data_IF_421247496341
#
_entry.id   IF_421247496341
#
_cell.length_a   1.000
_cell.length_b   1.000
_cell.length_c   1.000
_cell.angle_alpha   90.00
_cell.angle_beta   90.00
_cell.angle_gamma   90.00
#
_symmetry.space_group_name_H-M   'P 1'
#
loop_
_entity.id
_entity.type
_entity.pdbx_description
1 polymer ?
#
# COMPACT_ATOMS: atom_id res chain seq x y z
N UNK A 1 17.65 -17.43 23.20
CA UNK A 1 19.31 -17.28 23.07
C UNK A 1 18.63 -15.83 22.38
N UNK A 2 19.09 -14.53 22.77
CA UNK A 2 18.44 -13.34 22.70
C UNK A 2 19.43 -12.65 22.05
N UNK A 3 18.94 -12.32 20.78
CA UNK A 3 19.87 -11.84 19.66
C UNK A 3 19.98 -10.43 20.13
N UNK A 4 21.42 -9.57 19.24
CA UNK A 4 21.94 -8.68 20.18
C UNK A 4 21.07 -7.44 19.49
N UNK A 5 20.87 -6.59 19.50
CA UNK A 5 20.56 -5.58 18.14
C UNK A 5 21.06 -5.21 17.64
N UNK A 6 22.47 -5.08 17.46
CA UNK A 6 23.47 -4.74 16.41
C UNK A 6 24.29 -5.51 15.81
N UNK A 7 23.62 -7.12 16.18
CA UNK A 7 23.74 -8.30 15.19
C UNK A 7 22.52 -8.78 14.48
N UNK A 8 20.99 -7.72 14.54
CA UNK A 8 20.08 -7.70 13.37
C UNK A 8 20.29 -7.44 12.04
N UNK A 9 20.70 -6.73 11.84
CA UNK A 9 20.97 -6.44 10.50
C UNK A 9 21.80 -7.27 9.67
N UNK A 10 22.71 -7.92 10.05
CA UNK A 10 24.03 -9.22 9.73
C UNK A 10 23.49 -10.19 9.97
N UNK A 11 22.33 -11.00 10.80
CA UNK A 11 21.18 -12.04 10.89
C UNK A 11 20.31 -11.86 9.53
N UNK A 12 19.45 -10.71 9.46
CA UNK A 12 18.60 -10.91 8.43
C UNK A 12 19.44 -10.38 7.31
N UNK A 13 20.68 -9.98 6.86
CA UNK A 13 21.27 -9.86 5.54
C UNK A 13 21.70 -11.55 4.97
N UNK A 14 21.89 -12.51 5.61
CA UNK A 14 21.98 -13.94 5.31
C UNK A 14 21.06 -14.26 4.76
N UNK A 15 19.77 -13.99 4.84
CA UNK A 15 18.83 -14.56 3.79
C UNK A 15 18.13 -13.98 3.18
N UNK A 16 17.83 -12.49 3.38
CA UNK A 16 16.73 -11.20 2.87
C UNK A 16 17.66 -10.02 2.02
N UNK A 17 17.71 -9.45 1.62
CA UNK A 17 18.10 -8.78 1.21
C UNK A 17 17.96 -6.93 2.07
N UNK A 18 18.66 -6.99 2.85
CA UNK A 18 18.55 -6.04 3.84
C UNK A 18 19.35 -4.72 3.63
N UNK A 19 18.43 -4.02 2.79
CA UNK A 19 18.84 -2.77 2.27
C UNK A 19 18.18 -1.35 2.79
N UNK A 20 17.17 -1.82 3.94
CA UNK A 20 16.15 -1.32 4.46
C UNK A 20 16.80 0.42 5.49
N UNK A 21 16.15 1.10 6.09
CA UNK A 21 16.86 2.03 7.13
C UNK A 21 17.65 1.74 7.85
N UNK A 22 19.07 2.16 8.04
CA UNK A 22 19.73 1.98 9.07
C UNK A 22 19.26 2.14 10.73
N UNK A 23 17.94 1.70 11.10
CA UNK A 23 17.69 2.00 12.48
C UNK A 23 17.14 0.20 12.50
N UNK A 24 17.48 -0.07 14.11
CA UNK A 24 16.53 -1.23 14.79
C UNK A 24 15.42 -0.88 15.48
N UNK A 25 13.98 -0.90 14.76
CA UNK A 25 12.96 -0.77 15.76
C UNK A 25 12.74 -0.88 17.30
N UNK A 26 12.84 -0.57 18.34
CA UNK A 26 12.28 -0.83 19.94
C UNK A 26 10.61 -0.31 19.91
N UNK A 27 10.57 -1.68 19.73
CA UNK A 27 8.96 -2.26 19.98
C UNK A 27 7.78 -1.30 20.76
N UNK A 28 8.91 -1.71 22.13
CA UNK A 28 8.46 -1.62 23.27
C UNK A 28 8.72 0.36 23.87
N UNK A 29 9.82 0.69 23.25
CA UNK A 29 9.65 1.84 23.59
C UNK A 29 9.33 3.17 22.33
N UNK A 30 9.08 2.68 21.28
CA UNK A 30 8.44 3.34 20.07
C UNK A 30 7.03 4.00 20.23
N UNK A 31 6.66 5.15 20.10
CA UNK A 31 5.61 5.85 20.48
C UNK A 31 4.99 7.12 19.82
N UNK A 32 3.85 7.19 19.61
CA UNK A 32 2.90 7.99 18.95
C UNK A 32 3.69 8.03 17.00
N UNK A 33 4.40 9.21 17.05
CA UNK A 33 5.41 9.40 16.27
C UNK A 33 6.73 9.23 15.85
N UNK A 34 7.43 8.66 17.15
CA UNK A 34 8.50 8.35 17.23
C UNK A 34 9.17 7.24 17.19
N UNK A 35 10.25 6.87 16.49
CA UNK A 35 10.54 5.71 16.52
C UNK A 35 11.83 5.57 17.01
N UNK A 36 12.24 4.82 18.37
CA UNK A 36 13.07 4.79 19.23
C UNK A 36 14.02 3.44 18.40
N UNK A 37 15.81 3.76 18.14
CA UNK A 37 16.44 2.54 18.11
C UNK A 37 16.88 1.72 18.79
N UNK A 38 16.62 0.47 19.25
CA UNK A 38 17.10 -0.45 20.02
C UNK A 38 18.52 -0.48 20.48
N UNK A 39 19.39 0.18 19.33
CA UNK A 39 20.99 -0.49 19.69
C UNK A 39 21.36 0.76 20.09
N UNK A 40 21.03 2.08 20.32
CA UNK A 40 21.19 2.74 21.29
C UNK A 40 20.26 4.03 21.45
N UNK A 41 19.43 3.56 21.70
CA UNK A 41 17.85 4.32 22.62
C UNK A 41 18.04 5.64 21.67
N UNK A 42 18.48 6.38 20.36
CA UNK A 42 18.17 7.27 19.57
C UNK A 42 16.94 7.45 19.43
N UNK A 43 15.92 9.06 19.08
CA UNK A 43 14.35 8.61 18.78
C UNK A 43 14.66 9.36 17.38
N UNK A 44 13.88 9.41 16.11
CA UNK A 44 13.81 9.71 15.25
C UNK A 44 12.14 10.29 14.74
N UNK A 45 11.88 11.53 14.85
CA UNK A 45 10.78 11.43 13.67
C UNK A 45 9.99 10.63 12.60
N UNK A 46 9.17 9.90 12.65
CA UNK A 46 8.50 8.68 11.49
C UNK A 46 7.87 9.65 10.67
N UNK A 47 8.91 10.21 9.55
CA UNK A 47 8.31 10.88 8.62
C UNK A 47 8.03 9.56 7.08
N UNK A 48 7.93 8.59 7.75
CA UNK A 48 7.72 7.25 6.88
C UNK A 48 6.39 6.63 6.88
N UNK A 49 5.88 6.84 7.95
CA UNK A 49 4.73 5.99 8.94
C UNK A 49 4.32 4.27 7.80
N UNK A 50 5.28 3.99 7.42
CA UNK A 50 5.18 2.31 6.71
C UNK A 50 4.62 2.43 5.06
N UNK A 51 4.95 3.71 4.75
CA UNK A 51 3.75 4.18 3.66
C UNK A 51 2.48 4.17 4.18
N UNK A 52 2.14 5.48 4.98
CA UNK A 52 1.26 5.35 5.49
C UNK A 52 0.27 4.35 6.29
N UNK A 53 0.85 3.30 5.73
CA UNK A 53 -0.08 1.84 6.67
C UNK A 53 0.07 2.00 8.12
N UNK A 54 1.03 2.80 8.77
CA UNK A 54 0.75 3.25 10.26
C UNK A 54 0.24 3.84 10.88
N UNK A 55 -1.15 4.47 10.56
CA UNK A 55 -2.08 5.74 10.39
C UNK A 55 -2.06 5.97 12.07
N UNK A 56 -1.92 5.43 12.73
CA UNK A 56 -2.11 6.02 14.41
C UNK A 56 -0.83 5.56 14.92
N UNK A 57 0.80 5.55 14.30
CA UNK A 57 1.60 5.81 15.12
C UNK A 57 1.87 4.22 16.05
N UNK A 58 3.39 4.49 16.86
CA UNK A 58 3.19 3.51 17.56
C UNK A 58 2.64 2.59 18.80
N UNK A 59 2.59 2.12 19.73
CA UNK A 59 2.00 2.24 21.19
C UNK A 59 0.92 3.15 21.25
N UNK A 60 0.18 3.04 20.05
CA UNK A 60 -1.32 3.70 20.39
C UNK A 60 -1.77 3.50 21.67
N UNK A 61 -2.38 4.18 22.69
CA UNK A 61 -3.35 3.95 23.74
C UNK A 61 -4.31 2.82 23.84
N UNK A 62 -5.10 3.44 23.13
CA UNK A 62 -6.05 2.69 23.08
C UNK A 62 -5.93 1.41 22.42
N UNK A 63 -5.01 1.09 21.33
CA UNK A 63 -4.53 -0.21 20.96
C UNK A 63 -3.92 -0.90 21.48
N UNK A 64 -3.04 -0.19 22.57
CA UNK A 64 -2.34 -1.07 23.76
C UNK A 64 -3.36 -1.78 24.76
N UNK A 65 -4.78 -0.81 25.15
CA UNK A 65 -5.63 -1.20 26.05
C UNK A 65 -6.29 -2.16 25.36
N UNK A 66 -6.65 -2.85 24.17
CA UNK A 66 -7.03 -3.42 22.98
C UNK A 66 -6.14 -4.76 23.02
N UNK A 67 -5.35 -4.93 23.83
CA UNK A 67 -4.42 -5.82 23.15
C UNK A 67 -4.67 -7.61 22.88
N UNK A 68 -5.80 -7.78 24.04
CA UNK A 68 -6.15 -9.13 23.87
C UNK A 68 -7.34 -9.07 22.71
N UNK A 69 -7.88 -8.02 22.84
CA UNK A 69 -8.99 -8.37 20.99
C UNK A 69 -7.92 -8.78 20.23
N UNK A 70 -6.92 -7.83 20.21
CA UNK A 70 -6.32 -8.00 18.78
C UNK A 70 -5.43 -9.13 18.61
N UNK A 71 -4.69 -10.15 20.09
CA UNK A 71 -4.47 -11.20 20.22
C UNK A 71 -5.21 -12.36 19.80
N UNK A 72 -6.48 -12.03 20.36
CA UNK A 72 -7.32 -12.98 19.27
C UNK A 72 -7.86 -13.10 17.87
N UNK A 73 -7.78 -11.96 17.86
CA UNK A 73 -7.82 -11.69 16.21
C UNK A 73 -6.56 -12.42 15.44
N UNK A 74 -5.27 -12.44 15.81
CA UNK A 74 -4.54 -12.64 15.52
C UNK A 74 -4.30 -14.11 15.34
N UNK A 75 -4.45 -14.95 16.41
CA UNK A 75 -4.39 -16.48 16.03
C UNK A 75 -5.75 -17.41 15.46
N UNK A 76 -6.07 -15.83 14.65
CA UNK A 76 -7.43 -16.62 14.41
C UNK A 76 -7.79 -15.76 12.55
N UNK A 77 -7.77 -16.78 11.70
CA UNK A 77 -8.11 -16.13 10.61
C UNK A 77 -9.59 -15.23 10.10
N UNK A 78 -9.54 -14.36 10.56
CA UNK A 78 -10.96 -13.11 10.87
C UNK A 78 -11.24 -12.79 9.27
N UNK A 79 -10.40 -12.51 8.73
CA UNK A 79 -10.86 -11.99 6.95
C UNK A 79 -10.64 -13.18 5.76
N UNK A 80 -11.86 -13.97 5.54
CA UNK A 80 -11.85 -14.82 4.64
C UNK A 80 -13.51 -14.78 3.87
N UNK A 81 -13.31 -14.42 2.65
CA UNK A 81 -14.53 -14.39 2.19
C UNK A 81 -16.14 -15.74 2.24
N UNK A 82 -14.90 -16.94 2.39
CA UNK A 82 -16.27 -17.34 2.64
C UNK A 82 -17.12 -18.13 3.60
N UNK A 83 -16.80 -17.56 5.34
CA UNK A 83 -16.74 -18.23 6.27
C UNK A 83 -16.79 -16.58 7.26
N UNK A 84 -18.19 -16.61 7.60
CA UNK A 84 -18.19 -14.67 8.13
C UNK A 84 -17.76 -14.82 9.71
N UNK A 85 -17.78 -13.62 10.53
CA UNK A 85 -17.58 -14.15 12.26
C UNK A 85 -18.13 -12.37 12.96
N UNK A 86 -18.57 -12.41 13.88
CA UNK A 86 -19.26 -11.12 14.18
C UNK A 86 -17.86 -9.76 14.00
N UNK A 87 -16.87 -10.32 14.27
CA UNK A 87 -16.01 -8.50 14.27
C UNK A 87 -15.12 -8.40 12.91
N UNK A 88 -16.00 -9.49 11.82
CA UNK A 88 -15.65 -8.90 10.67
C UNK A 88 -16.74 -7.84 10.16
N UNK A 89 -17.90 -7.96 10.55
CA UNK A 89 -19.11 -7.52 10.45
C UNK A 89 -19.26 -5.91 11.53
N UNK A 90 -18.53 -6.30 12.62
CA UNK A 90 -18.33 -4.77 13.54
C UNK A 90 -17.43 -4.06 12.93
N UNK A 91 -16.04 -4.31 11.79
CA UNK A 91 -15.63 -3.85 10.83
C UNK A 91 -16.31 -2.76 9.67
N UNK A 92 -16.81 -3.33 9.09
CA UNK A 92 -17.73 -3.62 8.03
C UNK A 92 -18.73 -2.37 8.62
N UNK A 93 -19.18 -2.53 9.30
CA UNK A 93 -20.51 -1.50 10.27
C UNK A 93 -19.37 -0.34 10.46
N UNK A 94 -18.63 0.08 10.88
CA UNK A 94 -17.54 1.12 11.35
C UNK A 94 -17.42 1.50 10.07
N UNK A 95 -16.41 0.77 9.22
CA UNK A 95 -15.96 0.90 7.83
C UNK A 95 -17.04 2.02 6.93
N UNK A 96 -17.89 1.55 6.89
CA UNK A 96 -19.31 2.29 5.90
C UNK A 96 -19.91 3.33 6.64
N UNK A 97 -19.84 3.24 7.71
CA UNK A 97 -20.40 4.60 8.24
C UNK A 97 -19.29 5.81 8.65
N UNK A 98 -18.14 5.21 8.44
CA UNK A 98 -16.81 6.32 8.84
C UNK A 98 -16.03 6.48 7.51
N UNK A 99 -15.87 5.62 6.65
CA UNK A 99 -14.66 5.52 5.55
C UNK A 99 -15.51 5.77 4.27
N UNK A 100 -16.94 5.33 4.39
CA UNK A 100 -17.47 4.82 2.91
C UNK A 100 -18.10 6.19 2.68
N UNK A 101 -18.11 7.07 1.55
CA UNK A 101 -18.93 8.06 0.86
C UNK A 101 -19.94 7.24 0.43
N UNK A 102 -21.28 8.05 0.46
CA UNK A 102 -22.55 7.46 0.30
C UNK A 102 -22.67 6.99 -1.31
N UNK A 103 -22.03 7.47 -2.43
CA UNK A 103 -21.56 6.60 -3.99
C UNK A 103 -20.80 5.87 -4.49
N UNK A 104 -20.15 4.99 -2.96
CA UNK A 104 -19.58 3.67 -3.42
C UNK A 104 -19.70 2.88 -2.22
N UNK A 105 -20.85 2.13 -2.59
CA UNK A 105 -21.40 1.16 -2.11
C UNK A 105 -20.96 -0.42 -1.53
N UNK A 106 -20.27 -0.85 -2.50
CA UNK A 106 -19.63 -1.37 -2.62
C UNK A 106 -17.75 -1.88 -2.24
N UNK A 107 -17.78 -2.80 -1.45
CA UNK A 107 -16.08 -2.64 -0.72
C UNK A 107 -15.25 -4.10 -1.32
N UNK A 108 -14.05 -4.38 -1.31
CA UNK A 108 -13.39 -5.61 -1.78
C UNK A 108 -12.17 -5.27 -1.06
N UNK A 109 -11.88 -6.41 -0.03
CA UNK A 109 -11.03 -5.88 0.87
C UNK A 109 -10.06 -7.57 0.55
N UNK A 110 -8.90 -7.15 0.55
CA UNK A 110 -7.57 -7.99 0.17
C UNK A 110 -6.04 -7.16 0.93
N UNK A 111 -5.07 -8.18 0.97
CA UNK A 111 -3.69 -7.88 1.89
C UNK A 111 -3.01 -6.90 0.60
N UNK A 112 -2.69 -5.71 1.01
CA UNK A 112 -2.16 -4.99 0.08
C UNK A 112 -2.34 -3.80 -0.94
N UNK A 113 -2.34 -2.80 -0.60
CA UNK A 113 -2.22 -2.11 -2.10
C UNK A 113 -1.71 -2.47 -3.70
N UNK A 114 -0.91 -2.91 -3.52
CA UNK A 114 -0.77 -3.80 -4.78
C UNK A 114 -2.16 -4.55 -5.41
N UNK A 115 -2.34 -5.61 -4.79
CA UNK A 115 -3.52 -6.55 -4.96
C UNK A 115 -4.89 -5.46 -5.16
N UNK A 116 -5.00 -4.87 -3.88
CA UNK A 116 -6.31 -3.65 -4.36
C UNK A 116 -6.26 -2.92 -5.78
N UNK A 117 -5.50 -2.40 -5.91
CA UNK A 117 -5.18 -1.77 -7.38
C UNK A 117 -5.15 -3.15 -8.53
N UNK A 118 -4.53 -4.34 -8.18
CA UNK A 118 -4.94 -5.24 -9.28
C UNK A 118 -6.48 -6.00 -9.62
N UNK A 119 -7.24 -5.73 -8.47
CA UNK A 119 -8.76 -5.77 -8.39
C UNK A 119 -9.43 -4.71 -8.84
N UNK A 120 -9.06 -3.78 -8.66
CA UNK A 120 -10.00 -2.17 -9.36
C UNK A 120 -9.68 -2.22 -10.37
N UNK A 121 -8.35 -3.02 -11.19
CA UNK A 121 -8.40 -2.83 -12.66
C UNK A 121 -9.25 -3.72 -13.55
N UNK A 122 -9.16 -4.92 -12.75
CA UNK A 122 -10.46 -6.26 -13.01
C UNK A 122 -11.80 -6.03 -13.25
N UNK A 123 -12.10 -5.13 -12.16
CA UNK A 123 -13.43 -4.39 -11.87
C UNK A 123 -13.57 -3.48 -13.24
N UNK A 124 -12.58 -2.71 -13.38
CA UNK A 124 -12.60 -1.82 -14.46
C UNK A 124 -12.76 -2.30 -15.68
N UNK A 125 -12.15 -3.74 -16.12
CA UNK A 125 -11.99 -4.27 -17.46
C UNK A 125 -13.42 -4.76 -17.88
N UNK A 126 -14.03 -5.32 -16.62
CA UNK A 126 -14.76 -5.89 -16.64
C UNK A 126 -16.34 -5.02 -16.73
N UNK A 127 -16.57 -3.97 -16.50
CA UNK A 127 -17.56 -2.98 -16.40
C UNK A 127 -17.09 -2.35 -17.67
N UNK A 128 -16.19 -1.84 -18.30
CA UNK A 128 -15.71 -1.56 -19.35
C UNK A 128 -16.30 -2.58 -20.70
N UNK A 129 -15.64 -3.94 -20.53
CA UNK A 129 -16.57 -4.82 -21.43
C UNK A 129 -17.76 -5.11 -21.59
N UNK A 130 -18.77 -5.01 -20.04
CA UNK A 130 -20.11 -5.02 -20.24
C UNK A 130 -20.78 -3.81 -20.79
N UNK A 131 -20.05 -2.29 -20.62
CA UNK A 131 -20.36 -1.52 -21.53
C UNK A 131 -20.42 -1.46 -23.04
N UNK A 132 -18.91 -2.08 -23.65
CA UNK A 132 -18.85 -1.75 -24.50
C UNK A 132 -19.72 -2.91 -25.41
N UNK A 133 -20.10 -4.09 -24.60
CA UNK A 133 -20.98 -5.13 -25.63
C UNK A 133 -22.39 -4.91 -25.41
N UNK A 134 -23.15 -3.91 -24.05
CA UNK A 134 -24.07 -3.66 -24.52
C UNK A 134 -24.71 -2.50 -25.28
N UNK A 135 -23.26 -1.83 -25.82
CA UNK A 135 -23.75 -0.48 -27.17
C UNK A 135 -23.11 -1.31 -28.26
N UNK A 136 -23.16 -2.23 -28.37
CA UNK A 136 -22.52 -3.57 -29.63
C UNK A 136 -20.66 -2.93 -30.32
N UNK A 137 -20.01 -2.47 -28.96
CA UNK A 137 -18.53 -1.99 -29.56
C UNK A 137 -18.16 -3.67 -29.32
N UNK A 138 -16.97 -4.22 -30.12
CA UNK A 138 -16.83 -5.06 -30.38
C UNK A 138 -15.22 -5.09 -29.64
N UNK A 139 -14.75 -3.94 -28.92
CA UNK A 139 -13.45 -3.35 -28.61
C UNK A 139 -13.49 -3.61 -27.10
N UNK A 140 -11.89 -4.74 -26.79
CA UNK A 140 -12.33 -5.04 -25.58
C UNK A 140 -12.53 -4.20 -23.93
N UNK A 141 -12.03 -3.06 -24.06
CA UNK A 141 -11.63 -1.63 -23.37
C UNK A 141 -10.70 -2.17 -22.52
N UNK A 142 -9.38 -2.64 -22.24
CA UNK A 142 -8.07 -3.45 -21.55
C UNK A 142 -7.29 -2.73 -21.50
N UNK A 143 -7.24 -1.25 -22.00
CA UNK A 143 -6.62 -0.22 -21.84
C UNK A 143 -5.96 0.77 -20.85
N UNK A 144 -5.52 1.11 -20.46
CA UNK A 144 -4.94 1.66 -18.87
C UNK A 144 -4.40 3.00 -19.37
N UNK A 145 -4.37 4.25 -19.25
CA UNK A 145 -3.29 5.37 -19.61
C UNK A 145 -3.10 5.69 -17.87
N UNK A 146 -1.99 6.04 -17.32
CA UNK A 146 -1.01 6.23 -16.32
C UNK A 146 0.17 6.74 -16.47
N UNK A 147 0.54 7.52 -15.61
CA UNK A 147 1.73 8.31 -15.08
C UNK A 147 2.79 8.07 -15.07
N UNK A 148 3.75 8.60 -15.97
CA UNK A 148 5.04 8.29 -15.57
C UNK A 148 5.62 8.73 -14.48
N UNK A 149 6.49 8.48 -13.58
CA UNK A 149 6.92 8.20 -12.70
C UNK A 149 5.95 8.29 -11.13
N UNK A 150 5.04 6.97 -11.57
CA UNK A 150 4.05 6.65 -10.45
C UNK A 150 4.91 5.07 -10.35
N UNK A 151 3.62 4.76 -8.92
CA UNK A 151 3.88 3.60 -7.86
C UNK A 151 2.61 2.78 -7.68
N UNK A 152 2.23 1.69 -8.42
CA UNK A 152 0.93 1.19 -8.35
C UNK A 152 0.92 -0.51 -7.37
N UNK A 153 2.24 -0.48 -7.33
CA UNK A 153 2.49 -1.92 -7.23
C UNK A 153 3.09 -2.78 -8.00
N UNK A 154 3.81 -4.11 -7.30
CA UNK A 154 4.86 -5.02 -8.66
C UNK A 154 4.36 -6.39 -8.75
N UNK A 155 2.91 -6.30 -8.58
CA UNK A 155 2.02 -7.73 -9.20
C UNK A 155 1.83 -7.68 -10.99
N UNK A 156 0.83 -8.78 -11.43
CA UNK A 156 0.48 -8.19 -12.47
C UNK A 156 0.23 -7.17 -13.53
N UNK A 157 -0.86 -6.83 -13.50
CA UNK A 157 -1.53 -5.35 -13.90
C UNK A 157 -0.41 -4.41 -13.44
N UNK A 158 -0.14 -4.10 -12.21
CA UNK A 158 0.57 -2.98 -11.12
C UNK A 158 1.87 -2.82 -11.61
N UNK A 159 2.11 -3.53 -12.18
CA UNK A 159 3.96 -3.58 -12.23
C UNK A 159 4.05 -3.01 -13.95
N UNK A 160 3.57 -2.93 -15.07
CA UNK A 160 3.16 -2.06 -16.15
C UNK A 160 2.76 -0.49 -15.70
N UNK A 161 1.83 0.09 -14.76
CA UNK A 161 1.59 0.67 -14.26
C UNK A 161 2.36 1.76 -13.07
N UNK A 162 3.69 0.69 -12.72
CA UNK A 162 4.97 1.31 -11.52
C UNK A 162 6.15 1.66 -12.52
N UNK A 163 6.22 3.03 -12.52
CA UNK A 163 7.18 3.75 -13.45
C UNK A 163 8.02 4.82 -12.82
N UNK A 164 9.27 3.97 -11.78
CA UNK A 164 9.83 4.64 -10.37
C UNK A 164 11.37 5.08 -11.22
N UNK A 165 11.95 6.33 -10.75
CA UNK A 165 13.75 6.46 -10.97
C UNK A 165 14.02 5.04 -11.36
N UNK A 166 14.10 4.07 -10.50
CA UNK A 166 15.09 2.89 -10.52
C UNK A 166 14.36 2.18 -11.36
N UNK A 167 15.32 2.04 -12.75
CA UNK A 167 14.39 1.06 -13.70
C UNK A 167 14.67 -0.66 -13.10
N UNK A 168 15.51 -0.75 -12.42
CA UNK A 168 16.12 -2.45 -11.86
C UNK A 168 14.67 -3.22 -11.32
N UNK A 169 13.79 -2.07 -10.80
CA UNK A 169 12.75 -2.70 -10.31
C UNK A 169 11.19 -3.74 -10.91
N UNK A 170 11.47 -2.81 -12.27
CA UNK A 170 10.92 -3.74 -13.39
C UNK A 170 11.25 -3.60 -14.86
N UNK A 171 12.58 -3.21 -15.12
CA UNK A 171 12.98 -3.61 -16.14
C UNK A 171 13.56 -5.19 -17.25
N UNK A 172 13.23 -5.90 -16.20
CA UNK A 172 12.90 -7.47 -16.77
C UNK A 172 12.03 -8.17 -16.86
N UNK A 173 10.74 -7.48 -16.39
CA UNK A 173 9.52 -8.01 -16.69
C UNK A 173 8.30 -7.98 -17.57
N UNK A 174 7.65 -9.11 -18.05
CA UNK A 174 6.80 -8.48 -19.16
C UNK A 174 6.17 -7.38 -18.58
N UNK A 175 5.76 -7.08 -19.30
CA UNK A 175 4.27 -5.25 -19.22
C UNK A 175 3.25 -5.80 -20.75
N UNK A 176 2.36 -4.82 -20.03
CA UNK A 176 1.14 -4.49 -21.21
C UNK A 176 1.45 -3.27 -21.81
N UNK A 177 0.80 -3.29 -23.09
CA UNK A 177 0.99 -1.91 -23.91
C UNK A 177 0.39 -0.91 -23.61
N UNK A 178 0.38 -0.52 -22.67
CA UNK A 178 -0.76 0.81 -22.07
C UNK A 178 -0.04 1.65 -22.34
N UNK A 179 -1.44 2.94 -22.16
CA UNK A 179 -0.62 4.38 -22.75
C UNK A 179 0.14 4.79 -21.34
N UNK A 180 1.30 5.72 -21.27
CA UNK A 180 2.13 6.39 -20.07
C UNK A 180 2.05 7.90 -20.55
N UNK A 181 1.14 8.78 -19.78
CA UNK A 181 1.92 10.41 -19.82
C UNK A 181 2.67 10.47 -18.96
N UNK A 182 3.21 11.91 -19.01
CA UNK A 182 3.75 12.57 -18.19
C UNK A 182 2.96 13.08 -17.53
N UNK A 183 3.47 13.10 -15.68
CA UNK A 183 3.06 13.38 -14.70
C UNK A 183 3.01 15.08 -14.62
N UNK A 184 1.61 15.08 -14.65
CA UNK A 184 1.31 16.97 -14.03
C UNK A 184 2.20 17.72 -12.67
N UNK A 185 3.60 17.66 -13.27
CA UNK A 185 4.43 18.30 -11.98
C UNK A 185 4.68 19.71 -12.08
N UNK A 186 5.10 20.29 -10.93
CA UNK A 186 5.58 21.53 -11.33
C UNK A 186 6.88 21.29 -10.66
N UNK A 187 7.92 22.13 -11.26
CA UNK A 187 9.43 22.11 -11.05
C UNK A 187 9.55 23.68 -10.53
N UNK A 188 10.72 23.30 -9.57
CA UNK A 188 11.49 24.97 -8.85
C UNK A 188 11.96 25.24 -9.90
N UNK A 189 12.49 26.67 -9.87
CA UNK A 189 11.54 28.00 -10.24
C UNK A 189 10.67 27.73 -10.68
N UNK A 190 9.46 28.13 -10.69
CA UNK A 190 7.94 27.93 -11.30
C UNK A 190 8.05 29.58 -12.46
N UNK A 191 7.85 28.94 -13.54
CA UNK A 191 7.81 30.01 -14.83
C UNK A 191 7.03 29.33 -15.66
N UNK A 192 6.51 30.18 -16.47
CA UNK A 192 5.49 30.42 -17.81
C UNK A 192 5.86 28.77 -18.43
N UNK A 193 6.99 28.53 -18.71
CA UNK A 193 7.38 27.09 -19.41
C UNK A 193 6.79 25.94 -18.72
N UNK A 194 6.94 26.03 -17.16
CA UNK A 194 6.87 25.04 -16.33
C UNK A 194 5.08 24.96 -16.43
N UNK A 195 4.54 26.19 -15.99
CA UNK A 195 2.72 26.21 -15.85
C UNK A 195 2.06 25.88 -17.50
N UNK A 196 3.05 25.73 -18.45
CA UNK A 196 1.97 25.45 -20.22
C UNK A 196 2.17 23.87 -19.91
N UNK A 197 3.12 23.09 -19.20
CA UNK A 197 3.33 21.65 -18.61
C UNK A 197 2.15 21.08 -17.86
N UNK A 198 1.76 21.74 -17.01
CA UNK A 198 0.49 21.29 -15.87
C UNK A 198 -1.08 21.72 -16.85
#
# INVERSE_FOLDING_TARGET
MKIKAKEIKNLLSKNILADGFDVVIDLDKSHGSWIVDHRNGDEYLDMFSMYASGAVGYNHPYIVENQNILGKLAINKTTLSDIYNVYYADFLEAFDKFAVPDYLKHAFFIDGGSLAVENALKTAFDWKKRVNLNKGIKKDGDKVIYFNQSFHGRTGYTLTLTNTSDPRKTMYFPKFPWFKVDNPKLSFPINDEILLLV
#
